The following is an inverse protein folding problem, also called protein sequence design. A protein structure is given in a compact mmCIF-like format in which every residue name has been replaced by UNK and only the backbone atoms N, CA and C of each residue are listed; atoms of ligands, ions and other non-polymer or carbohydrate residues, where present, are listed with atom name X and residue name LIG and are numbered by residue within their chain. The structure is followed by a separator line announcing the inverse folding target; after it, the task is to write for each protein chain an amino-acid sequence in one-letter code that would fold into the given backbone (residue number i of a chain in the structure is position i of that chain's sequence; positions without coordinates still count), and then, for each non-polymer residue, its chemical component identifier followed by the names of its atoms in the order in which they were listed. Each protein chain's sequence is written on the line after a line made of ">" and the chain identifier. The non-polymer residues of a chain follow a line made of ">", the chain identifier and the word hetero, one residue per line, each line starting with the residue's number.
data_IF_748156285750
#
_entry.id   IF_748156285750
#
_cell.length_a   1.000
_cell.length_b   1.000
_cell.length_c   1.000
_cell.angle_alpha   90.00
_cell.angle_beta   90.00
_cell.angle_gamma   90.00
#
_symmetry.space_group_name_H-M   'P 1'
#
loop_
_entity.id
_entity.type
_entity.pdbx_description
1 polymer ?
#
# COMPACT_ATOMS: atom_id res chain seq x y z
N UNK A 1 -15.38 -15.09 -8.23
CA UNK A 1 -14.71 -15.49 -7.13
C UNK A 1 -13.44 -15.62 -6.97
N UNK A 2 -12.10 -15.94 -7.13
CA UNK A 2 -11.20 -15.72 -6.93
C UNK A 2 -10.46 -14.30 -7.64
N UNK A 3 -10.58 -14.17 -8.63
CA UNK A 3 -10.48 -12.82 -9.08
C UNK A 3 -11.44 -11.58 -8.81
N UNK A 4 -12.33 -11.79 -8.37
CA UNK A 4 -13.79 -10.92 -7.94
C UNK A 4 -12.92 -10.16 -6.20
N UNK A 5 -12.55 -11.37 -5.55
CA UNK A 5 -11.85 -11.77 -4.25
C UNK A 5 -10.36 -10.60 -4.58
N UNK A 6 -9.28 -11.13 -5.14
CA UNK A 6 -8.12 -10.19 -5.36
C UNK A 6 -8.43 -8.91 -5.99
N UNK A 7 -9.62 -8.18 -6.95
CA UNK A 7 -10.07 -6.93 -7.27
C UNK A 7 -10.71 -6.50 -6.20
N UNK A 8 -11.47 -7.33 -5.22
CA UNK A 8 -12.32 -6.52 -4.33
C UNK A 8 -11.91 -5.32 -3.91
N UNK A 9 -10.55 -5.29 -3.38
CA UNK A 9 -9.98 -4.27 -2.54
C UNK A 9 -9.79 -2.93 -3.64
N UNK A 10 -9.60 -3.18 -4.99
CA UNK A 10 -9.46 -2.23 -5.76
C UNK A 10 -11.03 -1.96 -6.31
N UNK A 11 -11.80 -2.63 -6.36
CA UNK A 11 -13.21 -2.05 -6.45
C UNK A 11 -14.05 -1.30 -5.53
N UNK A 12 -13.55 -1.46 -4.63
CA UNK A 12 -14.51 -1.24 -3.54
C UNK A 12 -13.53 0.68 -3.75
N UNK A 13 -14.91 1.32 -4.12
CA UNK A 13 -14.99 2.65 -3.45
C UNK A 13 -14.93 2.91 -1.59
N UNK A 14 -14.41 3.10 -1.68
CA UNK A 14 -14.21 2.71 0.14
C UNK A 14 -15.18 3.57 0.39
N UNK A 15 -16.24 3.38 1.12
CA UNK A 15 -17.85 4.26 1.69
C UNK A 15 -16.86 5.27 3.05
N UNK A 16 -16.13 5.33 3.35
CA UNK A 16 -15.28 5.75 4.45
C UNK A 16 -14.66 6.45 4.40
N UNK A 17 -15.01 8.15 3.88
CA UNK A 17 -14.22 9.57 3.57
C UNK A 17 -14.68 10.19 5.43
N UNK A 18 -14.68 9.38 6.24
CA UNK A 18 -15.31 9.74 7.64
C UNK A 18 -14.35 9.78 8.39
N UNK A 19 -13.71 9.52 8.44
CA UNK A 19 -11.99 9.95 9.46
C UNK A 19 -11.52 11.24 8.91
N UNK A 20 -10.68 11.55 10.39
CA UNK A 20 -9.31 12.83 9.78
C UNK A 20 -8.32 12.13 9.45
N UNK A 21 -7.88 11.37 9.61
CA UNK A 21 -6.50 10.31 8.75
C UNK A 21 -6.87 10.05 7.39
N UNK A 22 -8.21 9.85 6.84
CA UNK A 22 -8.35 9.39 5.59
C UNK A 22 -8.43 11.52 4.56
N UNK A 23 -8.78 12.07 5.16
CA UNK A 23 -9.03 12.85 4.56
C UNK A 23 -8.00 14.02 4.16
N UNK A 24 -6.68 13.50 5.04
CA UNK A 24 -4.91 14.13 4.63
C UNK A 24 -4.83 14.03 3.15
N UNK A 25 -3.82 14.64 3.14
CA UNK A 25 -3.43 14.96 1.55
C UNK A 25 -2.42 13.98 1.59
N UNK A 26 -2.34 12.84 0.38
CA UNK A 26 -1.42 11.97 0.19
C UNK A 26 -0.19 11.85 -0.02
N UNK A 27 0.27 13.06 0.07
CA UNK A 27 1.65 13.91 -0.04
C UNK A 27 2.07 13.54 1.42
N UNK A 28 1.60 14.30 2.35
CA UNK A 28 1.76 13.84 3.69
C UNK A 28 1.80 12.89 4.29
N UNK A 29 0.74 11.77 3.49
CA UNK A 29 0.71 10.54 4.14
C UNK A 29 1.89 9.61 3.45
N UNK A 30 2.58 9.99 2.62
CA UNK A 30 3.47 9.47 1.75
C UNK A 30 5.01 10.16 2.92
N UNK A 31 4.94 10.92 2.94
CA UNK A 31 6.15 11.64 4.09
C UNK A 31 5.87 11.00 5.85
N UNK A 32 4.66 10.78 5.92
CA UNK A 32 4.62 9.86 7.14
C UNK A 32 4.90 8.51 7.16
N UNK A 33 4.42 8.02 5.90
CA UNK A 33 5.34 6.47 5.55
C UNK A 33 6.52 6.62 5.74
N UNK A 34 7.54 7.07 5.19
CA UNK A 34 9.16 7.57 4.99
C UNK A 34 9.53 7.54 5.91
N UNK A 35 9.09 8.85 6.68
CA UNK A 35 9.79 9.03 7.85
C UNK A 35 9.65 8.72 8.94
N UNK A 36 8.58 7.40 9.13
CA UNK A 36 8.47 6.36 10.17
C UNK A 36 9.27 5.39 10.15
N UNK A 37 9.14 5.40 8.62
CA UNK A 37 10.23 3.96 8.46
C UNK A 37 11.35 4.21 8.35
N UNK A 38 11.99 5.55 8.05
CA UNK A 38 13.50 5.79 8.81
C UNK A 38 13.90 6.00 10.12
N UNK A 39 12.91 6.76 10.24
CA UNK A 39 12.86 6.94 12.29
C UNK A 39 13.10 5.26 12.88
N UNK A 40 12.32 4.36 12.28
CA UNK A 40 12.20 3.00 12.77
C UNK A 40 13.69 2.24 12.50
N UNK A 41 14.50 2.36 11.77
CA UNK A 41 15.48 2.20 11.28
C UNK A 41 16.77 2.79 12.04
N UNK A 42 16.60 4.26 12.23
CA UNK A 42 17.78 4.93 13.27
C UNK A 42 17.52 4.39 14.76
N UNK A 43 16.39 4.18 15.12
CA UNK A 43 16.35 3.89 16.74
C UNK A 43 16.94 2.29 17.09
N UNK A 44 17.67 2.32 18.08
CA UNK A 44 18.18 0.99 18.75
C UNK A 44 17.19 0.49 19.87
N UNK A 45 17.04 1.50 20.76
CA UNK A 45 16.20 1.12 21.64
C UNK A 45 14.76 0.59 21.37
N UNK A 46 14.29 -0.47 22.01
CA UNK A 46 13.26 -1.20 21.56
C UNK A 46 11.74 -0.40 22.28
N UNK A 47 12.20 0.33 23.74
CA UNK A 47 10.97 1.07 24.29
C UNK A 47 10.44 1.76 23.11
N UNK A 48 11.64 2.69 22.47
CA UNK A 48 11.01 3.80 21.64
C UNK A 48 10.92 3.01 20.07
N UNK A 49 10.98 2.27 20.13
CA UNK A 49 10.12 1.25 18.70
C UNK A 49 8.56 0.76 19.37
N UNK A 50 8.60 0.42 20.56
CA UNK A 50 7.30 0.30 21.23
C UNK A 50 6.50 1.45 21.37
N UNK A 51 7.20 2.28 21.80
CA UNK A 51 6.34 3.59 22.37
C UNK A 51 6.04 4.27 20.45
N UNK A 52 6.36 3.69 19.46
CA UNK A 52 6.42 4.40 17.88
C UNK A 52 5.13 3.58 17.66
N UNK A 53 5.18 2.08 17.57
CA UNK A 53 4.28 1.06 17.31
C UNK A 53 2.68 1.81 17.71
N UNK A 54 2.87 2.43 19.09
CA UNK A 54 1.47 2.23 20.04
C UNK A 54 0.81 3.55 19.30
N UNK A 55 2.07 4.55 19.20
CA UNK A 55 1.24 5.77 18.08
C UNK A 55 0.49 5.43 17.24
N UNK A 56 1.29 4.14 16.30
CA UNK A 56 0.77 3.95 15.32
C UNK A 56 -0.78 2.89 15.35
N UNK A 57 -0.45 1.92 16.46
CA UNK A 57 -2.31 1.40 16.79
C UNK A 57 -2.89 2.34 17.00
N UNK A 58 -2.55 4.06 17.74
CA UNK A 58 -3.56 4.59 18.38
C UNK A 58 -4.30 5.15 16.53
N UNK A 59 -3.24 5.72 15.82
CA UNK A 59 -3.92 5.87 14.43
C UNK A 59 -4.73 5.09 14.07
N UNK A 60 -4.34 4.00 13.81
CA UNK A 60 -5.06 3.06 13.04
C UNK A 60 -6.11 2.57 13.65
N UNK A 61 -6.33 2.74 14.97
CA UNK A 61 -8.22 2.86 15.69
C UNK A 61 -8.97 4.03 15.50
N UNK A 62 -8.26 5.28 14.83
CA UNK A 62 -8.73 6.60 14.84
C UNK A 62 -9.29 6.31 13.26
N UNK A 63 -8.11 5.82 12.45
CA UNK A 63 -8.73 5.43 10.87
C UNK A 63 -9.50 4.60 10.24
N UNK A 64 -10.42 3.79 11.81
CA UNK A 64 -11.45 2.94 11.70
C UNK A 64 -11.34 1.61 10.93
N UNK A 65 -9.44 1.70 9.96
CA UNK A 65 -9.06 0.44 8.83
C UNK A 65 -8.62 -0.66 9.87
N UNK A 66 -8.58 -0.50 11.19
CA UNK A 66 -8.15 -1.88 12.25
C UNK A 66 -9.11 -3.12 11.70
N UNK A 67 -10.45 -3.10 11.47
CA UNK A 67 -10.68 -4.37 11.03
C UNK A 67 -10.30 -4.99 9.63
N UNK A 68 -9.93 -4.53 8.65
CA UNK A 68 -8.95 -4.80 7.84
C UNK A 68 -8.00 -4.79 8.18
N UNK A 69 -7.19 -4.60 8.47
CA UNK A 69 -5.25 -4.50 8.97
C UNK A 69 -5.91 -5.98 10.00
N UNK A 70 -6.63 -6.12 10.38
CA UNK A 70 -6.62 -7.14 11.81
C UNK A 70 -6.27 -8.63 10.56
N UNK A 71 -6.56 -9.08 9.94
CA UNK A 71 -5.87 -10.01 9.20
C UNK A 71 -4.22 -10.23 9.00
N UNK A 72 -3.74 -8.98 8.25
CA UNK A 72 -2.60 -8.89 8.12
C UNK A 72 -1.61 -8.93 9.31
N UNK A 73 -2.04 -8.38 10.47
CA UNK A 73 -1.26 -7.85 12.17
C UNK A 73 -2.04 -9.58 12.63
N UNK A 74 -2.52 -10.49 12.32
CA UNK A 74 -2.95 -11.78 12.71
C UNK A 74 -1.33 -12.59 12.04
N UNK A 75 -1.32 -12.40 10.86
CA UNK A 75 -0.36 -13.04 9.66
C UNK A 75 0.87 -12.88 10.37
N UNK A 76 1.61 -11.73 10.54
CA UNK A 76 2.56 -11.20 11.07
C UNK A 76 2.77 -11.62 12.55
N UNK A 77 2.25 -11.23 13.48
CA UNK A 77 2.44 -12.18 14.79
C UNK A 77 3.04 -13.51 14.59
N UNK A 78 1.65 -14.52 13.98
CA UNK A 78 2.11 -15.83 13.88
C UNK A 78 3.00 -16.21 12.94
N UNK A 79 3.81 -15.45 12.13
CA UNK A 79 5.05 -15.22 11.66
C UNK A 79 5.97 -15.02 12.58
N UNK A 80 6.15 -14.29 13.18
CA UNK A 80 6.80 -13.79 14.31
C UNK A 80 6.99 -14.74 15.78
N UNK A 81 5.92 -15.68 15.92
CA UNK A 81 6.13 -16.93 16.51
C UNK A 81 7.18 -17.62 15.86
N UNK A 82 6.31 -18.39 14.98
CA UNK A 82 7.04 -18.88 13.87
C UNK A 82 8.74 -18.94 14.29
N UNK A 83 9.04 -17.55 13.84
CA UNK A 83 10.04 -17.05 14.22
C UNK A 83 11.35 -17.12 15.02
N UNK A 84 11.04 -16.86 16.01
CA UNK A 84 11.52 -17.03 17.40
C UNK A 84 11.20 -18.77 17.75
N UNK A 85 10.36 -19.91 17.67
CA UNK A 85 10.67 -20.95 17.95
C UNK A 85 11.55 -21.54 16.73
N UNK A 86 11.61 -20.85 15.80
CA UNK A 86 12.67 -21.93 14.51
C UNK A 86 14.02 -21.11 15.36
N UNK A 87 14.35 -20.37 16.13
CA UNK A 87 15.62 -19.81 16.29
C UNK A 87 15.93 -20.77 17.75
N UNK A 88 15.07 -20.80 18.10
CA UNK A 88 15.18 -21.16 19.60
C UNK A 88 15.50 -22.33 19.78
N UNK A 89 15.14 -23.31 18.38
CA UNK A 89 15.47 -24.85 18.26
C UNK A 89 17.02 -24.73 17.62
N UNK A 90 17.24 -24.09 16.76
CA UNK A 90 18.53 -23.86 16.60
C UNK A 90 19.68 -23.55 17.90
N UNK A 91 19.42 -22.47 18.43
CA UNK A 91 20.45 -22.24 19.07
C UNK A 91 20.21 -22.86 20.53
N UNK A 92 19.10 -23.54 21.28
CA UNK A 92 19.06 -24.36 21.93
C UNK A 92 19.04 -23.19 23.30
N UNK A 93 18.36 -22.05 22.93
CA UNK A 93 18.29 -20.60 24.38
C UNK A 93 16.93 -20.24 23.39
N UNK A 94 16.05 -20.43 24.35
CA UNK A 94 15.00 -19.08 24.08
C UNK A 94 15.16 -18.25 24.60
N UNK A 95 16.12 -17.87 25.60
CA UNK A 95 16.39 -15.83 26.08
C UNK A 95 16.96 -15.23 25.03
N UNK A 96 18.31 -15.60 24.00
CA UNK A 96 18.73 -15.46 23.38
C UNK A 96 18.19 -15.51 21.94
N UNK A 97 17.15 -15.82 21.82
CA UNK A 97 16.16 -15.83 20.34
C UNK A 97 15.37 -14.82 21.00
N UNK A 98 14.67 -14.66 22.19
CA UNK A 98 13.67 -13.86 22.41
C UNK A 98 14.62 -11.77 22.38
N UNK A 99 15.65 -12.08 22.64
CA UNK A 99 16.23 -10.99 23.11
C UNK A 99 16.82 -10.37 21.61
N UNK A 100 17.32 -11.26 20.63
CA UNK A 100 17.73 -10.99 19.70
C UNK A 100 17.17 -10.80 18.55
N UNK A 101 16.14 -11.49 18.39
CA UNK A 101 14.96 -11.14 17.83
C UNK A 101 13.85 -9.99 18.00
N UNK A 102 13.70 -9.54 19.15
CA UNK A 102 12.79 -8.60 19.64
C UNK A 102 12.95 -7.29 18.82
N UNK A 103 13.83 -6.79 19.18
CA UNK A 103 14.13 -5.24 18.12
C UNK A 103 13.93 -5.42 16.45
N UNK A 104 14.44 -6.60 15.98
CA UNK A 104 13.58 -6.94 14.60
C UNK A 104 12.21 -7.12 14.47
N UNK A 105 11.63 -7.56 15.41
CA UNK A 105 10.35 -8.13 15.29
C UNK A 105 9.30 -6.58 15.36
N UNK A 106 9.83 -5.93 16.18
CA UNK A 106 9.45 -4.65 16.54
C UNK A 106 9.36 -3.49 15.35
N UNK A 107 10.92 -3.31 15.04
CA UNK A 107 10.91 -2.80 13.54
C UNK A 107 10.47 -2.87 12.79
N UNK A 108 10.09 -4.42 12.06
CA UNK A 108 8.97 -5.01 10.90
C UNK A 108 7.65 -4.41 11.17
N UNK A 109 7.54 -4.54 12.44
CA UNK A 109 6.47 -4.34 13.28
C UNK A 109 5.55 -2.94 12.39
N UNK A 110 6.81 -1.83 13.14
CA UNK A 110 6.43 -0.39 12.80
C UNK A 110 5.96 -0.23 11.30
N UNK A 111 6.97 -1.11 10.62
CA UNK A 111 7.12 -0.87 8.98
C UNK A 111 5.55 -1.24 8.42
N UNK A 112 5.26 -2.19 8.83
CA UNK A 112 4.28 -3.12 8.16
C UNK A 112 2.77 -2.11 9.28
N UNK A 113 2.67 -1.82 9.71
CA UNK A 113 1.36 -0.89 10.57
C UNK A 113 1.26 0.34 9.83
N UNK A 114 1.90 1.06 9.66
CA UNK A 114 2.87 2.05 9.05
C UNK A 114 2.15 1.82 7.62
N UNK A 115 2.50 1.25 6.58
CA UNK A 115 2.67 0.90 4.91
C UNK A 115 0.75 -0.12 4.75
N UNK A 116 0.24 -0.62 6.04
CA UNK A 116 -0.99 -0.99 6.01
C UNK A 116 -2.27 0.26 5.90
N UNK A 117 -1.47 0.85 6.99
CA UNK A 117 -2.01 2.05 6.89
C UNK A 117 -2.20 3.44 6.04
N UNK A 118 -1.19 3.33 5.51
CA UNK A 118 -1.35 4.13 3.97
C UNK A 118 -1.83 3.30 3.15
N UNK A 119 -1.92 2.29 2.84
CA UNK A 119 -2.35 1.37 1.67
C UNK A 119 -4.45 1.43 2.08
N UNK A 120 -4.57 1.72 3.09
CA UNK A 120 -6.08 1.07 3.16
C UNK A 120 -6.41 3.02 3.49
N UNK A 121 -5.73 3.82 4.02
CA UNK A 121 -6.30 5.40 4.10
C UNK A 121 -5.80 6.14 2.54
N UNK A 122 -4.95 5.47 1.76
CA UNK A 122 -5.25 6.60 -0.18
C UNK A 122 -5.23 6.02 -0.64
N UNK A 123 -6.45 6.11 -1.10
CA UNK A 123 -7.07 5.47 -2.78
C UNK A 123 -5.80 5.82 -4.07
N UNK A 124 -5.60 4.71 -4.65
CA UNK A 124 -5.00 4.68 -5.96
C UNK A 124 -4.90 5.94 -6.89
N UNK A 125 -5.99 6.34 -6.94
CA UNK A 125 -6.14 7.90 -7.93
C UNK A 125 -5.74 8.84 -7.16
N UNK A 126 -5.61 9.00 -5.68
CA UNK A 126 -5.35 10.46 -5.44
C UNK A 126 -3.78 10.06 -5.23
N UNK A 127 -3.15 8.66 -4.83
CA UNK A 127 -1.89 8.69 -5.13
C UNK A 127 -1.30 9.23 -6.66
N UNK A 128 -2.18 8.69 -7.70
CA UNK A 128 -1.31 9.02 -8.82
C UNK A 128 -1.48 10.76 -9.07
N UNK A 129 -2.25 11.70 -8.52
CA UNK A 129 -2.58 13.08 -8.46
C UNK A 129 -1.33 13.28 -7.66
N UNK A 130 -0.94 12.61 -6.75
CA UNK A 130 -0.36 13.32 -5.32
C UNK A 130 1.29 13.11 -6.12
N UNK A 131 1.41 12.34 -7.28
CA UNK A 131 2.84 12.60 -7.61
C UNK A 131 2.90 13.01 -8.89
N UNK A 132 1.43 13.31 -9.28
CA UNK A 132 1.74 14.42 -10.85
C UNK A 132 1.97 15.77 -10.02
N UNK A 133 1.88 16.32 -8.86
CA UNK A 133 2.09 17.59 -8.74
C UNK A 133 3.25 17.47 -7.72
N UNK A 134 4.20 16.43 -7.36
CA UNK A 134 5.25 16.30 -6.87
C UNK A 134 6.32 16.66 -8.21
N UNK A 135 5.84 16.91 -9.09
CA UNK A 135 6.48 17.34 -10.65
C UNK A 135 7.28 15.94 -11.17
N UNK A 136 6.40 14.97 -10.90
CA UNK A 136 6.86 13.86 -11.79
C UNK A 136 6.59 13.84 -13.20
N UNK A 137 7.61 13.23 -13.87
CA UNK A 137 7.34 13.75 -15.60
C UNK A 137 5.98 13.66 -16.10
N UNK A 138 5.39 14.48 -16.47
CA UNK A 138 4.01 14.43 -17.28
C UNK A 138 3.33 13.49 -17.81
N UNK A 139 4.16 12.83 -18.50
CA UNK A 139 3.62 12.10 -19.55
C UNK A 139 3.84 10.49 -18.14
N UNK A 140 4.33 10.24 -18.20
CA UNK A 140 4.59 8.90 -16.46
C UNK A 140 2.79 9.21 -15.49
N UNK A 141 2.98 10.38 -15.12
CA UNK A 141 1.63 10.70 -14.87
C UNK A 141 0.39 10.61 -14.86
N UNK A 142 0.57 11.20 -16.10
CA UNK A 142 -0.72 11.04 -17.30
C UNK A 142 -1.44 9.68 -17.44
N UNK A 143 -0.13 8.52 -17.94
CA UNK A 143 -0.46 7.07 -18.10
C UNK A 143 -0.79 6.52 -16.86
N UNK A 144 -0.12 6.81 -15.81
CA UNK A 144 -0.08 6.18 -14.32
C UNK A 144 -1.65 6.11 -13.95
N UNK A 145 -2.51 7.65 -13.67
CA UNK A 145 -3.40 7.95 -14.03
C UNK A 145 -4.58 7.38 -14.73
N UNK A 146 -4.51 7.54 -16.23
CA UNK A 146 -5.73 7.00 -17.14
C UNK A 146 -5.18 5.23 -16.70
N UNK A 147 -4.13 3.99 -15.90
CA UNK A 147 -3.87 3.16 -16.25
C UNK A 147 -4.96 2.99 -14.45
N UNK A 148 -4.55 3.33 -13.79
CA UNK A 148 -5.35 2.89 -12.24
C UNK A 148 -6.83 3.20 -12.84
N UNK A 149 -7.36 4.47 -13.45
CA UNK A 149 -8.98 4.69 -13.71
C UNK A 149 -9.38 3.07 -14.85
N UNK A 150 -8.30 3.37 -15.17
CA UNK A 150 -8.72 1.68 -16.43
C UNK A 150 -8.41 0.34 -15.86
N UNK A 151 -7.95 0.19 -14.64
CA UNK A 151 -7.77 -1.34 -14.40
C UNK A 151 -9.05 -2.00 -13.64
N UNK A 152 -10.24 -1.07 -13.46
CA UNK A 152 -11.85 -1.46 -12.50
C UNK A 152 -12.69 -1.87 -13.92
N UNK A 153 -12.02 -1.10 -15.05
CA UNK A 153 -12.52 -1.78 -16.45
C UNK A 153 -11.92 -2.66 -17.24
N UNK A 154 -11.04 -3.22 -17.17
CA UNK A 154 -10.42 -4.55 -17.40
C UNK A 154 -10.47 -5.61 -16.73
N UNK A 155 -10.77 -5.68 -15.31
CA UNK A 155 -11.41 -6.74 -14.31
C UNK A 155 -12.73 -6.48 -14.52
N UNK A 156 -13.96 -6.17 -15.11
CA UNK A 156 -14.86 -6.19 -15.60
C UNK A 156 -14.89 -7.01 -17.16
N UNK A 157 -13.83 -6.46 -18.23
CA UNK A 157 -13.72 -7.15 -19.32
C UNK A 157 -13.08 -9.22 -18.70
N UNK A 158 -12.44 -9.07 -18.23
CA UNK A 158 -11.37 -9.89 -17.25
C UNK A 158 -12.46 -10.64 -17.16
N UNK A 159 -13.25 -10.41 -15.87
CA UNK A 159 -15.13 -11.49 -15.74
C UNK A 159 -15.76 -11.90 -16.37
N UNK A 160 -16.40 -10.82 -17.62
CA UNK A 160 -16.90 -10.87 -18.96
C UNK A 160 -16.46 -12.41 -19.44
N UNK A 161 -15.10 -12.51 -20.04
CA UNK A 161 -14.33 -13.15 -20.51
C UNK A 161 -14.63 -14.59 -20.05
N UNK A 162 -14.01 -14.77 -18.04
CA UNK A 162 -14.30 -15.53 -17.95
C UNK A 162 -15.94 -16.58 -17.86
N UNK A 163 -17.07 -15.43 -17.09
CA UNK A 163 -18.11 -15.67 -17.56
C UNK A 163 -18.25 -16.61 -18.82
N UNK A 164 -17.96 -16.05 -20.21
CA UNK A 164 -18.10 -16.43 -21.33
C UNK A 164 -17.23 -18.35 -21.31
N UNK A 165 -16.09 -17.95 -20.72
CA UNK A 165 -15.43 -20.04 -20.94
C UNK A 165 -16.40 -20.60 -19.88
N UNK A 166 -16.60 -20.06 -19.19
CA UNK A 166 -17.52 -20.72 -17.98
C UNK A 166 -19.10 -21.57 -18.92
N UNK A 167 -19.26 -20.82 -19.86
CA UNK A 167 -20.70 -20.91 -20.54
C UNK A 167 -20.37 -22.28 -21.49
N UNK A 168 -19.05 -22.10 -22.01
CA UNK A 168 -18.59 -23.31 -23.12
C UNK A 168 -18.20 -24.32 -22.25
N UNK A 169 -18.35 -24.48 -20.97
CA UNK A 169 -17.76 -25.93 -19.82
C UNK A 169 -16.27 -25.75 -19.71
N UNK A 170 -15.73 -24.11 -19.59
CA UNK A 170 -14.53 -24.73 -19.21
C UNK A 170 -14.42 -23.39 -17.85
N UNK A 171 -13.86 -24.37 -16.94
CA UNK A 171 -13.65 -23.76 -15.46
C UNK A 171 -12.10 -23.81 -15.27
N UNK A 172 -11.99 -22.62 -15.55
CA UNK A 172 -10.35 -21.86 -14.71
C UNK A 172 -10.22 -21.83 -13.49
N UNK A 173 -10.08 -23.34 -12.98
CA UNK A 173 -9.66 -23.63 -11.52
C UNK A 173 -8.12 -23.60 -11.89
N UNK A 174 -7.66 -23.49 -10.52
CA UNK A 174 -6.18 -22.80 -10.08
C UNK A 174 -5.62 -24.21 -10.43
N UNK A 175 -6.05 -25.40 -10.13
CA UNK A 175 -5.70 -26.95 -10.82
C UNK A 175 -5.66 -26.94 -12.08
N UNK A 176 -6.58 -26.00 -13.02
CA UNK A 176 -6.79 -26.24 -14.27
C UNK A 176 -5.92 -25.35 -14.92
N UNK A 177 -5.47 -24.04 -14.44
CA UNK A 177 -4.56 -23.44 -15.14
C UNK A 177 -2.90 -24.16 -15.12
N UNK A 178 -2.42 -24.89 -14.20
CA UNK A 178 -1.49 -25.58 -13.59
C UNK A 178 -1.56 -26.72 -14.70
N UNK A 179 -2.48 -27.50 -14.22
CA UNK A 179 -2.51 -28.82 -15.34
C UNK A 179 -2.68 -28.59 -17.13
N UNK A 180 -3.37 -27.51 -17.47
CA UNK A 180 -3.41 -27.16 -19.07
C UNK A 180 -3.15 -25.79 -19.04
N UNK A 181 -2.22 -24.96 -18.98
CA UNK A 181 -1.69 -23.62 -19.37
C UNK A 181 -1.83 -22.97 -20.68
N UNK A 182 -2.07 -24.31 -21.95
CA UNK A 182 -2.68 -23.31 -23.03
C UNK A 182 -3.73 -22.97 -23.08
N UNK A 183 -4.84 -23.43 -22.51
CA UNK A 183 -6.62 -23.25 -22.61
C UNK A 183 -6.41 -22.10 -21.44
N UNK A 184 -5.71 -21.61 -20.47
CA UNK A 184 -6.18 -20.56 -19.88
C UNK A 184 -5.51 -19.86 -20.83
N UNK A 185 -3.77 -19.60 -21.44
CA UNK A 185 -3.49 -18.43 -22.54
C UNK A 185 -4.83 -18.43 -23.29
N UNK A 186 -4.77 -19.10 -24.18
CA UNK A 186 -5.98 -19.24 -25.55
C UNK A 186 -7.55 -18.39 -24.76
N UNK A 187 -8.01 -19.51 -23.99
CA UNK A 187 -9.32 -18.69 -23.40
C UNK A 187 -9.17 -17.42 -22.98
N UNK A 188 -8.31 -16.97 -21.81
CA UNK A 188 -8.34 -15.53 -21.42
C UNK A 188 -7.17 -14.69 -22.18
N UNK A 189 -5.72 -15.05 -21.37
CA UNK A 189 -4.98 -13.92 -21.88
C UNK A 189 -4.91 -13.41 -22.89
N UNK A 190 -5.31 -14.29 -24.59
CA UNK A 190 -5.20 -13.68 -25.60
C UNK A 190 -6.42 -12.74 -25.89
N UNK A 191 -7.65 -12.95 -25.84
CA UNK A 191 -8.62 -12.21 -25.96
C UNK A 191 -8.66 -10.84 -24.88
N UNK A 192 -8.64 -11.25 -23.73
CA UNK A 192 -7.93 -9.98 -22.72
C UNK A 192 -6.57 -9.25 -23.34
N UNK A 193 -5.86 -9.53 -24.07
CA UNK A 193 -4.57 -8.49 -24.98
C UNK A 193 -5.07 -7.61 -26.39
N UNK A 194 -6.11 -8.69 -27.12
CA UNK A 194 -7.04 -8.38 -27.72
C UNK A 194 -7.26 -7.04 -27.80
N UNK A 195 -8.13 -7.14 -26.61
CA UNK A 195 -9.22 -6.03 -25.95
C UNK A 195 -8.54 -5.02 -25.39
N UNK A 196 -7.36 -4.96 -24.49
CA UNK A 196 -6.82 -3.77 -23.86
C UNK A 196 -5.86 -3.34 -25.09
N UNK A 197 -5.53 -3.78 -26.07
CA UNK A 197 -4.78 -3.37 -27.47
C UNK A 197 -5.68 -2.36 -28.44
N UNK A 198 -6.72 -2.75 -28.44
CA UNK A 198 -8.02 -1.60 -29.03
C UNK A 198 -8.71 -0.51 -28.26
N UNK A 199 -8.54 -1.27 -26.80
CA UNK A 199 -8.76 -0.01 -25.76
C UNK A 199 -7.60 0.88 -25.79
N UNK A 200 -6.75 0.91 -25.79
CA UNK A 200 -5.27 1.90 -26.02
C UNK A 200 -5.65 2.30 -27.38
N UNK A 201 -5.82 1.92 -28.16
CA UNK A 201 -6.22 3.08 -29.40
C UNK A 201 -7.05 3.94 -28.98
N UNK A 202 -8.32 3.52 -28.98
CA UNK A 202 -9.08 3.92 -28.55
C UNK A 202 -8.99 5.16 -27.47
N UNK A 203 -8.33 5.18 -26.36
CA UNK A 203 -7.70 6.26 -25.40
C UNK A 203 -6.54 7.15 -25.97
N UNK A 204 -5.63 6.63 -27.49
CA UNK A 204 -5.10 7.56 -28.20
C UNK A 204 -5.93 8.35 -28.82
N UNK A 205 -6.65 7.91 -29.90
CA UNK A 205 -7.86 8.65 -30.61
C UNK A 205 -8.62 10.07 -29.80
N UNK A 206 -9.12 9.32 -28.59
CA UNK A 206 -9.53 9.55 -27.42
C UNK A 206 -8.87 11.14 -27.06
N UNK A 207 -7.63 10.48 -26.79
CA UNK A 207 -6.99 12.15 -26.37
C UNK A 207 -6.39 12.99 -27.34
N UNK A 208 -5.93 12.75 -28.70
CA UNK A 208 -5.50 13.49 -29.76
C UNK A 208 -6.72 14.22 -30.59
N UNK A 209 -7.91 13.64 -30.49
CA UNK A 209 -8.95 14.86 -30.66
C UNK A 209 -9.86 15.58 -29.60
N UNK A 210 -8.89 15.67 -28.49
CA UNK A 210 -9.08 16.32 -27.57
C UNK A 210 -8.13 17.79 -27.06
N UNK A 211 -7.07 17.32 -28.37
CA UNK A 211 -5.86 18.39 -28.44
C UNK A 211 -4.72 17.64 -27.46
N UNK A 212 -4.29 16.55 -26.87
CA UNK A 212 -3.67 16.09 -26.59
C UNK A 212 -1.94 16.15 -26.78
N UNK A 213 -1.39 17.22 -26.18
CA UNK A 213 0.28 17.45 -26.72
C UNK A 213 1.19 17.06 -25.55
N UNK A 214 1.34 15.70 -25.23
CA UNK A 214 2.31 14.95 -24.08
C UNK A 214 2.35 15.03 -22.70
N UNK A 215 1.01 16.11 -22.47
CA UNK A 215 1.02 16.50 -20.72
C UNK A 215 1.63 17.91 -21.03
N UNK A 216 2.95 18.83 -21.74
CA UNK A 216 2.89 19.84 -21.19
C UNK A 216 1.63 20.90 -20.99
N UNK A 217 1.69 21.88 -20.05
CA UNK A 217 0.85 23.37 -19.81
C UNK A 217 -0.33 22.72 -19.25
N UNK A 218 -0.76 21.30 -19.14
CA UNK A 218 -1.95 21.22 -18.11
C UNK A 218 -2.44 21.93 -16.94
N UNK A 219 -3.55 22.47 -16.88
CA UNK A 219 -4.14 22.82 -15.62
C UNK A 219 -4.85 21.44 -15.25
N UNK A 220 -4.77 21.62 -13.69
CA UNK A 220 -5.76 20.12 -12.63
C UNK A 220 -6.90 20.80 -12.66
N UNK A 221 -7.84 20.56 -12.91
CA UNK A 221 -9.09 20.79 -12.55
C UNK A 221 -9.39 20.40 -10.84
N UNK A 222 -8.84 19.31 -10.16
CA UNK A 222 -9.23 18.58 -8.67
C UNK A 222 -7.70 18.78 -8.16
N UNK A 223 -7.61 20.06 -7.64
CA UNK A 223 -6.54 20.32 -7.05
C UNK A 223 -6.09 19.80 -5.47
N UNK A 224 -5.37 18.87 -4.95
CA UNK A 224 -5.25 18.52 -3.79
C UNK A 224 -4.52 19.73 -3.06
N UNK A 225 -5.41 20.24 -1.81
CA UNK A 225 -4.89 21.03 -1.24
C UNK A 225 -4.65 20.74 0.17
N UNK A 226 -3.09 21.01 0.47
CA UNK A 226 -2.86 20.77 1.62
C UNK A 226 -3.66 21.39 2.79
N UNK A 227 -4.28 20.84 3.72
CA UNK A 227 -5.07 21.36 4.71
C UNK A 227 -4.23 21.55 5.86
N UNK A 228 -4.78 22.49 6.86
CA UNK A 228 -4.62 22.48 8.32
C UNK A 228 -4.11 21.22 8.95
N UNK A 229 -5.06 20.27 9.13
CA UNK A 229 -4.69 19.30 9.23
C UNK A 229 -3.57 18.45 9.02
N UNK A 230 -3.26 18.80 7.53
CA UNK A 230 -1.39 18.17 7.28
C UNK A 230 -0.46 18.62 7.61
N UNK A 231 -0.80 19.98 8.12
CA UNK A 231 0.32 20.56 8.78
C UNK A 231 0.25 20.27 10.03
N UNK A 232 -0.25 20.53 10.63
CA UNK A 232 -0.71 19.44 12.32
C UNK A 232 0.02 18.07 12.58
N UNK A 233 0.06 17.42 11.35
CA UNK A 233 0.39 15.86 10.88
C UNK A 233 1.56 16.62 11.16
N UNK A 234 2.29 16.81 10.05
CA UNK A 234 3.66 16.83 10.01
C UNK A 234 4.33 17.37 10.67
N UNK A 235 4.27 18.69 11.51
CA UNK A 235 4.49 18.93 12.84
C UNK A 235 4.96 18.00 13.87
N UNK A 236 3.67 17.53 14.25
CA UNK A 236 3.65 16.58 15.13
C UNK A 236 5.24 15.39 15.15
N UNK A 237 4.97 14.57 13.21
CA UNK A 237 5.75 13.87 13.11
C UNK A 237 6.85 14.40 13.23
N UNK A 238 7.39 15.64 12.84
CA UNK A 238 8.56 16.03 12.78
C UNK A 238 8.84 16.36 14.32
N UNK A 239 8.51 16.84 15.20
CA UNK A 239 8.79 17.07 16.81
C UNK A 239 8.80 15.68 17.25
N UNK A 240 7.55 14.46 17.16
CA UNK A 240 8.26 13.31 18.22
C UNK A 240 8.92 12.44 17.42
N UNK A 241 9.73 12.77 16.39
CA UNK A 241 10.48 11.74 15.42
C UNK A 241 12.16 12.73 16.28
N UNK A 242 12.30 14.22 16.74
CA UNK A 242 13.48 14.74 17.18
C UNK A 242 13.59 14.16 18.45
N UNK A 243 12.21 14.03 19.46
CA UNK A 243 12.26 13.88 20.32
C UNK A 243 12.91 12.61 21.11
N UNK A 244 12.21 11.46 20.63
CA UNK A 244 12.60 10.12 20.16
C UNK A 244 14.15 9.60 19.58
N UNK A 245 14.59 10.76 18.90
CA UNK A 245 16.11 10.34 18.64
C UNK A 245 16.96 11.05 19.42
N UNK A 246 16.45 12.16 20.47
CA UNK A 246 17.53 12.81 21.35
C UNK A 246 16.97 11.74 22.68
N UNK A 247 16.28 11.52 23.04
CA UNK A 247 16.17 10.20 24.04
C UNK A 247 16.96 8.95 23.64
N UNK A 248 16.81 8.73 22.57
CA UNK A 248 17.81 7.49 21.88
C UNK A 248 19.12 7.83 22.23
N UNK A 249 19.58 8.69 21.73
CA UNK A 249 21.22 9.50 21.62
C UNK A 249 21.21 9.38 23.24
N UNK A 250 20.30 9.89 24.49
CA UNK A 250 20.99 10.03 25.44
C UNK A 250 20.73 9.04 26.74
N UNK A 251 19.82 8.06 25.80
CA UNK A 251 19.88 7.05 26.56
C UNK A 251 21.07 5.61 26.24
N UNK A 252 21.97 5.89 25.49
CA UNK A 252 22.76 5.44 24.32
C UNK A 252 23.84 5.63 25.48
N UNK A 253 24.18 7.01 25.69
CA UNK A 253 24.96 8.27 26.30
C UNK A 253 25.32 7.77 27.84
N UNK A 254 23.72 6.78 28.56
CA UNK A 254 24.19 6.46 29.98
C UNK A 254 24.01 5.42 29.88
N UNK A 255 24.33 4.95 28.76
CA UNK A 255 24.72 2.73 28.97
C UNK A 255 26.28 2.99 28.86
N UNK A 256 26.88 4.10 28.20
CA UNK A 256 28.22 3.74 27.86
C UNK A 256 29.05 4.58 28.29
N UNK A 257 28.81 4.78 30.16
CA UNK A 257 29.66 5.55 31.03
C UNK A 257 29.38 5.13 32.57
#
# INVERSE_FOLDING_TARGET
>A
MIIESFFSPFTAQNPEEDSMVHRLDPRTKMGLLLGVTLLSVYLDNIIFLLTLEMVLIVLTVISRTFRSMMRFLLLFFTFGIISVVVLALITDNLNYSLVSFSPFFARFGVMITAGLLFAFTTSPNNLARALEKMRFPAPLSFTLTITLRYIPTLAREAGAIMNALKLRGINLSLWDIIRKPSYFYRGMIIPLLIRTLKLSDEIAIAAESRGFNGGKGRSSLNTLKIGVNDLFFAVFMVMSGFILLFMDKASLLKIGG
#
